data_IF_424270431182
#
_entry.id   IF_424270431182
#
_cell.length_a   1.000
_cell.length_b   1.000
_cell.length_c   1.000
_cell.angle_alpha   90.00
_cell.angle_beta   90.00
_cell.angle_gamma   90.00
#
_symmetry.space_group_name_H-M   'P 1'
#
loop_
_entity.id
_entity.type
_entity.pdbx_description
1 polymer ?
#
# COMPACT_ATOMS: atom_id res chain seq x y z
N UNK A 1 78.00 -66.18 -17.41
CA UNK A 1 77.36 -64.85 -17.68
C UNK A 1 76.75 -64.24 -18.34
N UNK A 2 76.99 -65.18 -19.72
CA UNK A 2 76.11 -64.76 -21.13
C UNK A 2 74.76 -64.77 -21.58
N UNK A 3 74.06 -65.91 -20.63
CA UNK A 3 72.59 -66.69 -20.74
C UNK A 3 71.48 -65.27 -19.77
N UNK A 4 72.38 -64.80 -18.85
CA UNK A 4 71.18 -63.79 -18.58
C UNK A 4 71.06 -62.88 -18.78
N UNK A 5 72.11 -62.41 -20.01
CA UNK A 5 72.33 -61.45 -20.46
C UNK A 5 71.18 -61.21 -21.90
N UNK A 6 71.10 -62.74 -22.31
CA UNK A 6 70.09 -62.75 -23.22
C UNK A 6 68.23 -62.49 -22.93
N UNK A 7 68.32 -63.41 -21.75
CA UNK A 7 66.76 -63.24 -20.76
C UNK A 7 66.47 -61.74 -20.79
N UNK A 8 66.97 -61.26 -20.61
CA UNK A 8 66.78 -59.79 -20.23
C UNK A 8 66.56 -58.45 -21.71
N UNK A 9 67.12 -58.87 -22.44
CA UNK A 9 66.87 -58.50 -23.89
C UNK A 9 65.71 -59.37 -24.42
N UNK A 10 65.66 -60.82 -24.62
CA UNK A 10 63.93 -61.94 -24.81
C UNK A 10 62.76 -60.88 -23.93
N UNK A 11 62.74 -60.44 -22.73
CA UNK A 11 61.80 -60.19 -21.90
C UNK A 11 61.96 -58.39 -22.01
N UNK A 12 62.79 -57.96 -22.31
CA UNK A 12 62.75 -56.34 -22.29
C UNK A 12 61.96 -56.15 -23.59
N UNK A 13 62.54 -56.63 -24.99
CA UNK A 13 62.20 -56.22 -26.46
C UNK A 13 60.43 -57.36 -26.25
N UNK A 14 60.12 -58.26 -25.49
CA UNK A 14 58.74 -58.43 -25.41
C UNK A 14 57.70 -57.97 -25.16
N UNK A 15 58.50 -57.25 -23.46
CA UNK A 15 57.99 -55.81 -22.83
C UNK A 15 57.18 -54.96 -23.84
N UNK A 16 58.08 -54.46 -24.57
CA UNK A 16 58.33 -53.10 -25.92
C UNK A 16 57.39 -53.54 -27.12
N UNK A 17 56.67 -54.46 -27.42
CA UNK A 17 56.29 -54.76 -28.37
C UNK A 17 54.70 -55.48 -28.03
N UNK A 18 54.51 -55.84 -26.93
CA UNK A 18 53.39 -55.50 -26.08
C UNK A 18 52.54 -54.37 -25.27
N UNK A 19 53.83 -53.92 -25.08
CA UNK A 19 53.30 -52.82 -24.20
C UNK A 19 52.89 -51.50 -24.99
N UNK A 20 53.60 -51.22 -26.13
CA UNK A 20 52.95 -50.33 -27.09
C UNK A 20 51.54 -50.06 -27.69
N UNK A 21 51.35 -51.59 -28.19
CA UNK A 21 50.01 -51.56 -28.56
C UNK A 21 48.93 -51.62 -27.35
N UNK A 22 49.18 -51.82 -26.11
CA UNK A 22 48.59 -51.43 -24.65
C UNK A 22 48.48 -49.86 -24.40
N UNK A 23 49.38 -49.52 -24.78
CA UNK A 23 49.82 -48.16 -24.10
C UNK A 23 48.59 -46.50 -25.53
N UNK A 24 48.88 -47.61 -26.35
CA UNK A 24 48.29 -46.89 -27.84
C UNK A 24 46.51 -47.56 -27.53
N UNK A 25 46.42 -48.33 -27.14
CA UNK A 25 44.75 -48.90 -26.71
C UNK A 25 43.98 -48.03 -25.40
N UNK A 26 45.10 -47.68 -24.43
CA UNK A 26 44.78 -47.18 -23.40
C UNK A 26 44.55 -45.60 -24.01
N UNK A 27 45.65 -44.67 -24.49
CA UNK A 27 45.50 -43.66 -25.13
C UNK A 27 44.31 -43.36 -25.86
N UNK A 28 43.75 -44.03 -27.06
CA UNK A 28 43.09 -44.09 -27.92
C UNK A 28 41.53 -44.18 -26.86
N UNK A 29 41.13 -45.30 -26.23
CA UNK A 29 40.33 -45.25 -24.99
C UNK A 29 39.98 -43.52 -23.53
N UNK A 30 41.22 -43.48 -23.30
CA UNK A 30 41.09 -42.18 -22.80
C UNK A 30 40.41 -40.72 -23.49
N UNK A 31 41.10 -40.58 -24.75
CA UNK A 31 40.82 -39.59 -25.59
C UNK A 31 39.81 -39.51 -25.95
N UNK A 32 38.67 -40.84 -26.34
CA UNK A 32 37.39 -40.60 -27.08
C UNK A 32 35.99 -40.86 -25.75
N UNK A 33 36.54 -41.76 -24.79
CA UNK A 33 35.89 -41.97 -23.59
C UNK A 33 35.64 -39.98 -23.48
N UNK A 34 36.71 -39.75 -22.59
CA UNK A 34 36.85 -38.55 -21.89
C UNK A 34 36.28 -37.44 -22.44
N UNK A 35 36.38 -37.23 -23.82
CA UNK A 35 35.82 -36.69 -24.40
C UNK A 35 34.16 -36.05 -24.52
N UNK A 36 33.57 -37.46 -24.75
CA UNK A 36 32.66 -37.59 -24.30
C UNK A 36 31.54 -37.03 -22.69
N UNK A 37 32.43 -37.95 -21.79
CA UNK A 37 32.04 -37.73 -20.62
C UNK A 37 32.27 -36.18 -20.21
N UNK A 38 33.29 -35.42 -20.54
CA UNK A 38 33.39 -34.06 -20.46
C UNK A 38 32.54 -33.37 -20.96
N UNK A 39 31.80 -33.20 -22.39
CA UNK A 39 30.83 -33.16 -23.31
C UNK A 39 29.34 -33.23 -22.09
N UNK A 40 29.38 -34.59 -21.85
CA UNK A 40 27.86 -34.42 -21.20
C UNK A 40 27.71 -33.75 -19.48
N UNK A 41 28.80 -33.31 -18.93
CA UNK A 41 29.03 -33.31 -17.81
C UNK A 41 28.94 -31.53 -18.20
N UNK A 42 29.51 -30.83 -19.17
CA UNK A 42 29.60 -29.57 -19.33
C UNK A 42 27.99 -29.34 -19.59
N UNK A 43 26.94 -29.90 -20.50
CA UNK A 43 25.99 -29.90 -20.93
C UNK A 43 25.19 -29.83 -19.83
N UNK A 44 25.17 -30.79 -18.67
CA UNK A 44 24.60 -30.83 -17.06
C UNK A 44 24.56 -29.54 -16.73
N UNK A 45 26.09 -29.19 -16.51
CA UNK A 45 26.23 -27.89 -16.14
C UNK A 45 25.37 -26.54 -16.78
N UNK A 46 25.91 -26.44 -17.99
CA UNK A 46 24.68 -25.30 -18.64
C UNK A 46 23.48 -25.49 -18.19
N UNK A 47 22.83 -26.22 -18.33
CA UNK A 47 21.42 -26.92 -18.09
C UNK A 47 21.19 -26.26 -17.07
N UNK A 48 21.55 -26.53 -15.42
CA UNK A 48 22.08 -25.95 -14.45
C UNK A 48 22.02 -24.36 -14.10
N UNK A 49 23.07 -24.16 -15.10
CA UNK A 49 22.77 -22.69 -14.88
C UNK A 49 21.76 -21.76 -15.57
N UNK A 50 21.14 -22.31 -16.73
CA UNK A 50 20.29 -21.42 -17.11
C UNK A 50 19.04 -21.86 -16.46
N UNK A 51 18.48 -22.96 -15.63
CA UNK A 51 17.51 -23.46 -14.56
C UNK A 51 17.89 -22.26 -13.52
N UNK A 52 18.70 -21.96 -13.04
CA UNK A 52 19.32 -21.05 -12.00
C UNK A 52 19.06 -19.83 -12.84
N UNK A 53 19.24 -19.21 -13.51
CA UNK A 53 19.26 -17.67 -14.35
C UNK A 53 17.43 -17.60 -14.50
N UNK A 54 17.06 -18.70 -14.85
CA UNK A 54 15.69 -18.65 -15.20
C UNK A 54 14.90 -18.13 -13.58
N UNK A 55 15.30 -19.44 -12.91
CA UNK A 55 14.62 -19.01 -11.60
C UNK A 55 15.08 -17.72 -10.61
N UNK A 56 16.12 -17.31 -10.80
CA UNK A 56 16.80 -16.06 -10.51
C UNK A 56 15.77 -15.06 -11.11
N UNK A 57 15.32 -14.67 -12.18
CA UNK A 57 14.28 -14.02 -13.20
C UNK A 57 12.94 -13.94 -12.23
N UNK A 58 12.48 -15.23 -12.34
CA UNK A 58 11.12 -15.34 -12.23
C UNK A 58 11.18 -14.86 -10.22
N UNK A 59 11.97 -14.93 -9.57
CA UNK A 59 12.00 -14.57 -8.10
C UNK A 59 11.65 -12.75 -8.25
N UNK A 60 12.90 -12.57 -9.31
CA UNK A 60 13.07 -11.10 -9.59
C UNK A 60 11.80 -10.12 -9.73
N UNK A 61 11.02 -10.89 -10.66
CA UNK A 61 9.57 -10.17 -11.01
C UNK A 61 8.57 -10.83 -9.90
N UNK A 62 8.71 -11.89 -8.82
CA UNK A 62 7.84 -11.93 -7.95
C UNK A 62 8.25 -10.79 -7.01
N UNK A 63 9.23 -10.42 -6.67
CA UNK A 63 9.86 -9.48 -5.65
C UNK A 63 9.22 -8.43 -6.46
N UNK A 64 9.17 -8.08 -7.33
CA UNK A 64 8.65 -6.13 -7.72
C UNK A 64 7.34 -6.71 -7.95
N UNK A 65 6.42 -7.66 -8.36
CA UNK A 65 5.75 -7.86 -8.11
C UNK A 65 5.01 -7.26 -7.06
N UNK A 66 5.26 -8.17 -5.73
CA UNK A 66 4.40 -8.19 -4.11
C UNK A 66 5.01 -6.75 -3.96
N UNK A 67 6.34 -6.55 -4.50
CA UNK A 67 7.01 -4.93 -3.65
C UNK A 67 5.42 -3.72 -4.27
N UNK A 68 5.12 -4.23 -5.69
CA UNK A 68 4.03 -2.86 -6.20
C UNK A 68 2.94 -3.52 -5.24
N UNK A 69 2.41 -4.49 -4.82
CA UNK A 69 1.36 -5.02 -4.45
C UNK A 69 0.87 -4.41 -2.93
N UNK A 70 2.16 -4.51 -2.53
CA UNK A 70 2.04 -4.23 -1.15
C UNK A 70 2.37 -2.36 -1.37
N UNK A 71 2.93 -1.44 -2.02
CA UNK A 71 2.80 -0.37 -2.74
C UNK A 71 1.41 -0.11 -2.73
N UNK A 72 0.57 -0.24 -3.46
CA UNK A 72 -0.30 -0.87 -3.88
C UNK A 72 -1.79 -0.55 -2.61
N UNK A 73 -2.04 -1.74 -2.22
CA UNK A 73 -2.43 -1.86 -1.11
C UNK A 73 -1.96 -0.97 0.23
N UNK A 74 -0.61 -0.50 0.54
CA UNK A 74 -0.68 0.76 1.40
C UNK A 74 -1.45 2.08 0.83
N UNK A 75 -1.23 2.49 0.02
CA UNK A 75 -1.98 3.56 -0.58
C UNK A 75 -3.29 3.60 -0.86
N UNK A 76 -4.05 2.10 -0.83
CA UNK A 76 -5.32 2.18 -0.86
C UNK A 76 -6.02 2.59 0.66
N UNK A 77 -5.31 1.56 1.93
CA UNK A 77 -5.24 1.50 3.10
C UNK A 77 -5.24 2.79 3.53
N UNK A 78 -4.40 4.13 3.50
CA UNK A 78 -4.02 5.18 3.67
C UNK A 78 -5.23 5.97 3.32
N UNK A 79 -5.89 5.84 1.90
CA UNK A 79 -6.87 6.52 1.20
C UNK A 79 -8.24 6.21 1.99
N UNK A 80 -8.53 4.82 2.33
CA UNK A 80 -9.39 4.40 3.26
C UNK A 80 -9.41 5.39 4.63
N UNK A 81 -8.42 5.43 5.22
CA UNK A 81 -8.21 6.02 6.59
C UNK A 81 -8.64 7.23 6.70
N UNK A 82 -7.89 7.89 5.37
CA UNK A 82 -8.58 9.38 4.80
C UNK A 82 -9.73 9.62 4.96
N UNK A 83 -10.61 8.74 4.36
CA UNK A 83 -12.01 8.56 3.77
C UNK A 83 -13.08 8.65 5.35
N UNK A 84 -12.43 8.04 5.96
CA UNK A 84 -13.31 7.11 7.62
C UNK A 84 -12.70 8.61 7.89
N UNK A 85 -11.75 9.04 8.35
CA UNK A 85 -11.55 10.48 9.13
C UNK A 85 -12.23 11.45 8.96
N UNK A 86 -12.49 11.80 7.50
CA UNK A 86 -13.53 12.44 6.71
C UNK A 86 -14.69 12.31 7.61
N UNK A 87 -15.31 10.96 7.09
CA UNK A 87 -16.71 10.80 7.31
C UNK A 87 -16.94 10.96 9.12
N UNK A 88 -16.45 10.75 9.61
CA UNK A 88 -16.06 11.09 11.17
C UNK A 88 -16.30 12.09 11.70
N UNK A 89 -15.28 13.10 11.19
CA UNK A 89 -15.18 14.03 11.46
C UNK A 89 -16.11 15.08 10.77
N UNK A 90 -16.95 14.72 9.97
CA UNK A 90 -18.54 15.39 9.62
C UNK A 90 -19.71 15.13 10.35
N UNK A 91 -19.67 13.72 10.86
CA UNK A 91 -20.73 13.50 11.99
C UNK A 91 -20.45 13.80 13.32
N UNK A 92 -18.90 13.73 13.79
CA UNK A 92 -18.89 14.97 15.29
C UNK A 92 -19.01 16.31 14.57
N UNK A 93 -18.74 16.82 13.71
CA UNK A 93 -19.15 18.38 13.28
C UNK A 93 -20.80 18.77 13.91
N UNK A 94 -21.59 17.53 13.14
CA UNK A 94 -22.90 17.46 13.24
C UNK A 94 -23.65 17.82 14.27
N UNK A 95 -22.79 16.56 15.16
CA UNK A 95 -22.97 16.11 16.51
C UNK A 95 -22.72 17.63 17.47
N UNK A 96 -21.67 18.18 17.36
CA UNK A 96 -21.55 19.25 17.65
C UNK A 96 -22.17 20.99 17.71
N UNK A 97 -22.73 20.85 16.11
CA UNK A 97 -23.64 22.44 15.69
C UNK A 97 -24.77 21.88 16.33
N UNK A 98 -25.25 20.09 16.44
CA UNK A 98 -26.77 20.34 16.85
C UNK A 98 -26.60 20.69 18.61
N UNK A 99 -25.58 20.36 19.36
CA UNK A 99 -25.52 20.59 20.58
C UNK A 99 -25.64 21.83 20.96
N UNK A 100 -24.62 23.07 19.53
CA UNK A 100 -25.34 24.16 20.15
C UNK A 100 -26.39 25.14 19.49
N UNK A 101 -26.97 24.17 18.73
CA UNK A 101 -28.40 24.88 18.82
C UNK A 101 -29.33 24.35 19.61
N UNK A 102 -29.24 23.23 20.27
CA UNK A 102 -29.89 22.96 21.15
C UNK A 102 -29.90 23.72 22.45
N UNK A 103 -28.78 24.12 22.89
CA UNK A 103 -28.30 24.88 23.87
C UNK A 103 -28.20 26.17 24.07
N UNK A 104 -28.60 26.87 22.77
CA UNK A 104 -28.43 28.07 22.39
C UNK A 104 -29.28 29.28 23.26
N UNK A 105 -30.63 28.68 23.64
CA UNK A 105 -31.32 29.47 24.50
C UNK A 105 -31.12 28.75 26.46
N UNK A 106 -30.45 27.81 26.54
CA UNK A 106 -30.26 27.48 27.48
C UNK A 106 -29.55 28.52 28.87
N UNK A 107 -29.91 28.61 29.83
CA UNK A 107 -29.54 29.21 31.13
C UNK A 107 -28.14 28.36 31.94
N UNK A 108 -27.74 29.46 31.94
CA UNK A 108 -26.29 29.20 32.76
C UNK A 108 -25.18 28.75 32.22
N UNK A 109 -23.95 28.42 32.44
CA UNK A 109 -22.71 28.12 32.18
C UNK A 109 -22.77 26.71 31.11
N UNK A 110 -24.36 26.15 31.06
CA UNK A 110 -24.05 24.99 29.65
C UNK A 110 -23.71 25.28 28.00
N UNK A 111 -24.13 26.31 28.11
CA UNK A 111 -23.87 27.34 26.82
C UNK A 111 -22.21 27.22 26.34
N UNK A 112 -21.80 27.82 27.66
CA UNK A 112 -20.14 27.84 27.63
C UNK A 112 -19.42 26.96 27.08
N UNK A 113 -19.72 25.81 28.23
CA UNK A 113 -19.27 24.61 27.92
C UNK A 113 -19.09 23.83 26.82
N UNK A 114 -20.33 23.74 25.76
CA UNK A 114 -20.50 22.83 25.12
C UNK A 114 -19.87 24.39 23.63
N UNK A 115 -19.64 25.32 23.72
CA UNK A 115 -19.03 26.21 22.95
C UNK A 115 -17.78 25.78 22.72
N UNK A 116 -16.88 25.86 23.72
CA UNK A 116 -16.16 25.48 24.59
C UNK A 116 -15.71 24.16 23.89
N UNK A 117 -15.73 22.90 24.61
CA UNK A 117 -16.06 21.58 23.79
C UNK A 117 -16.25 21.33 22.16
N UNK A 118 -16.83 22.12 21.64
CA UNK A 118 -17.37 22.49 19.87
C UNK A 118 -15.86 23.42 19.42
N UNK A 119 -15.52 24.12 19.96
CA UNK A 119 -13.97 24.52 19.77
C UNK A 119 -13.06 23.69 19.42
N UNK A 120 -12.59 23.62 20.85
CA UNK A 120 -11.68 22.18 21.13
C UNK A 120 -11.78 21.15 20.43
N UNK A 121 -12.64 20.90 19.78
CA UNK A 121 -13.11 19.61 18.47
C UNK A 121 -12.71 20.13 17.45
N UNK A 122 -13.01 21.44 16.88
CA UNK A 122 -13.36 22.30 15.83
C UNK A 122 -11.31 21.96 15.51
N UNK A 123 -10.57 23.04 16.75
CA UNK A 123 -9.25 23.30 16.31
C UNK A 123 -8.40 21.69 16.63
N UNK A 124 -8.65 20.74 16.01
CA UNK A 124 -8.33 19.36 16.16
C UNK A 124 -8.69 18.77 14.47
N UNK A 125 -10.20 19.01 14.10
CA UNK A 125 -10.53 18.33 13.16
C UNK A 125 -10.58 19.18 12.03
N UNK A 126 -10.65 20.50 11.91
CA UNK A 126 -10.86 21.27 10.66
C UNK A 126 -10.77 20.98 9.35
N UNK A 127 -9.61 20.66 9.53
CA UNK A 127 -8.69 20.52 8.35
C UNK A 127 -9.45 19.03 7.31
N UNK A 128 -10.63 18.30 8.07
CA UNK A 128 -11.18 17.23 7.52
C UNK A 128 -12.56 17.88 7.47
N UNK A 129 -12.90 18.81 7.30
CA UNK A 129 -14.51 19.69 6.95
C UNK A 129 -13.94 20.74 5.72
N UNK A 130 -15.22 20.27 4.99
CA UNK A 130 -14.88 21.31 3.69
C UNK A 130 -14.99 22.55 4.33
N UNK A 131 -14.70 23.77 2.88
CA UNK A 131 -14.26 25.74 3.33
C UNK A 131 -15.63 26.00 3.84
N UNK A 132 -16.87 25.38 3.20
CA UNK A 132 -18.15 26.20 3.85
C UNK A 132 -18.49 26.02 5.24
N UNK A 133 -18.50 24.48 5.45
CA UNK A 133 -18.96 23.96 7.18
C UNK A 133 -17.58 24.47 7.88
N UNK A 134 -16.60 25.05 7.37
CA UNK A 134 -15.70 25.14 8.70
C UNK A 134 -16.20 26.62 9.13
N UNK A 135 -16.17 27.32 8.13
CA UNK A 135 -16.41 28.85 7.84
C UNK A 135 -18.00 29.20 8.76
N UNK A 136 -19.08 27.99 8.34
CA UNK A 136 -20.10 27.99 8.56
C UNK A 136 -20.19 27.56 10.00
N UNK A 137 -19.23 26.57 10.48
CA UNK A 137 -18.87 25.97 11.83
C UNK A 137 -18.67 27.40 12.76
N UNK A 138 -16.93 27.58 12.84
CA UNK A 138 -17.00 28.94 13.60
C UNK A 138 -17.96 29.33 13.53
N UNK A 139 -18.89 30.28 12.67
CA UNK A 139 -19.48 31.51 12.65
C UNK A 139 -20.72 31.04 13.52
N UNK A 140 -21.30 30.03 13.73
CA UNK A 140 -22.56 29.53 14.76
C UNK A 140 -21.37 29.65 16.03
N UNK A 141 -20.47 29.20 15.99
CA UNK A 141 -19.96 29.07 17.58
C UNK A 141 -19.75 31.10 17.97
N UNK A 142 -19.67 31.51 17.03
CA UNK A 142 -19.95 33.29 17.76
C UNK A 142 -21.21 33.84 17.97
N UNK A 143 -22.14 33.22 16.65
CA UNK A 143 -23.71 33.66 17.02
C UNK A 143 -24.35 33.28 18.21
N UNK A 144 -23.89 31.99 18.28
CA UNK A 144 -24.62 30.98 19.51
C UNK A 144 -24.21 31.77 20.68
N UNK A 145 -23.24 32.30 20.83
CA UNK A 145 -23.02 32.78 22.19
C UNK A 145 -23.59 34.42 22.60
N UNK A 146 -23.86 34.90 21.67
CA UNK A 146 -24.86 36.09 21.24
C UNK A 146 -26.15 36.76 21.10
N UNK A 147 -26.90 34.95 20.99
CA UNK A 147 -28.23 34.67 20.50
C UNK A 147 -28.97 35.40 21.57
N UNK A 148 -28.60 34.64 22.95
CA UNK A 148 -29.58 34.60 23.96
C UNK A 148 -29.56 36.27 24.14
N UNK A 149 -28.47 37.24 24.44
CA UNK A 149 -28.58 38.45 24.51
C UNK A 149 -29.56 38.76 23.58
N UNK A 150 -29.52 38.11 22.40
CA UNK A 150 -30.46 39.15 21.10
C UNK A 150 -32.15 38.93 21.51
N UNK A 151 -32.51 37.61 22.06
CA UNK A 151 -33.60 37.46 22.62
C UNK A 151 -34.06 37.93 23.99
N UNK A 152 -33.09 38.06 24.96
CA UNK A 152 -33.71 38.93 26.26
C UNK A 152 -33.63 40.02 26.30
N UNK A 153 -32.59 40.80 26.09
CA UNK A 153 -32.99 42.49 25.29
C UNK A 153 -34.18 42.56 24.81
N UNK A 154 -34.79 41.57 24.22
CA UNK A 154 -35.56 42.06 22.92
C UNK A 154 -35.43 43.08 21.27
N UNK A 155 -34.12 42.36 21.02
CA UNK A 155 -33.80 43.70 20.09
C UNK A 155 -34.48 42.71 18.40
N UNK A 156 -34.12 43.61 17.77
CA UNK A 156 -35.00 43.71 16.54
C UNK A 156 -35.34 42.12 16.06
N UNK A 157 -36.43 41.79 15.71
CA UNK A 157 -36.77 40.62 15.48
C UNK A 157 -36.21 40.10 14.45
N UNK A 158 -35.41 40.84 13.11
CA UNK A 158 -35.04 40.61 12.17
C UNK A 158 -33.40 39.91 12.29
N UNK A 159 -32.82 40.86 13.37
CA UNK A 159 -31.12 40.77 14.44
C UNK A 159 -31.53 38.99 14.69
N UNK A 160 -32.94 38.37 15.03
CA UNK A 160 -32.74 37.73 16.21
C UNK A 160 -32.91 36.17 14.86
N UNK A 161 -33.64 36.47 14.12
CA UNK A 161 -33.48 35.48 13.08
C UNK A 161 -32.67 35.31 12.35
N UNK A 162 -31.65 36.63 11.78
CA UNK A 162 -30.66 36.19 11.14
C UNK A 162 -29.51 35.56 12.30
N UNK A 163 -29.43 35.53 12.96
CA UNK A 163 -28.39 34.87 14.42
C UNK A 163 -28.88 33.53 14.77
N UNK A 164 -30.25 33.34 14.34
CA UNK A 164 -30.91 31.82 14.24
C UNK A 164 -30.33 31.27 12.88
N UNK A 165 -30.22 32.20 11.49
CA UNK A 165 -30.14 31.06 10.68
C UNK A 165 -28.44 31.09 10.38
N UNK A 166 -27.55 31.92 11.17
CA UNK A 166 -26.46 31.11 11.38
C UNK A 166 -25.78 30.41 11.90
N UNK A 167 -26.76 30.26 13.57
CA UNK A 167 -26.34 29.02 13.88
C UNK A 167 -26.99 27.60 13.82
N UNK A 168 -27.72 27.89 12.52
CA UNK A 168 -28.03 26.63 12.25
C UNK A 168 -27.56 26.05 10.94
N UNK A 169 -27.24 27.09 10.03
CA UNK A 169 -26.24 27.04 8.65
C UNK A 169 -25.00 26.00 8.72
N UNK A 170 -23.95 26.02 9.62
CA UNK A 170 -23.36 24.78 9.98
C UNK A 170 -24.49 22.95 9.79
N UNK A 171 -25.07 23.29 10.14
CA UNK A 171 -25.94 21.70 9.96
C UNK A 171 -26.22 21.25 8.11
N UNK A 172 -26.48 22.21 7.54
CA UNK A 172 -26.83 22.23 5.97
C UNK A 172 -25.78 22.24 5.30
N UNK A 173 -24.51 22.74 5.72
CA UNK A 173 -23.19 22.48 5.00
C UNK A 173 -22.96 20.99 5.26
N UNK A 174 -22.58 20.65 6.62
CA UNK A 174 -22.26 19.10 6.87
C UNK A 174 -23.19 18.25 6.09
N UNK A 175 -24.63 17.98 6.11
CA UNK A 175 -25.20 17.41 5.41
C UNK A 175 -25.04 17.62 4.28
N UNK A 176 -24.66 18.59 3.11
CA UNK A 176 -24.36 18.74 1.89
C UNK A 176 -23.31 18.07 1.85
N UNK A 177 -22.34 18.17 2.76
CA UNK A 177 -20.32 17.52 2.19
C UNK A 177 -20.36 15.95 2.44
N UNK A 178 -21.29 15.58 3.40
CA UNK A 178 -21.61 13.83 3.51
C UNK A 178 -22.21 13.62 2.42
N UNK A 179 -22.81 13.95 1.50
CA UNK A 179 -22.87 12.97 0.14
C UNK A 179 -21.18 12.98 -0.62
N UNK A 180 -21.30 11.05 -0.45
CA UNK A 180 -20.24 10.48 -0.68
C UNK A 180 -19.19 11.05 -1.78
N UNK A 181 -17.93 10.85 -1.87
CA UNK A 181 -17.51 10.65 -3.27
C UNK A 181 -18.20 10.11 -4.15
N UNK A 182 -18.32 10.54 -5.62
CA UNK A 182 -18.77 9.55 -6.70
C UNK A 182 -17.62 8.49 -6.64
N UNK A 183 -18.00 7.62 -7.16
CA UNK A 183 -16.70 6.36 -7.21
C UNK A 183 -15.73 7.21 -8.64
N UNK A 184 -14.80 7.05 -8.62
CA UNK A 184 -13.22 7.05 -9.57
C UNK A 184 -13.64 6.77 -10.85
N UNK A 185 -13.57 7.58 -12.00
CA UNK A 185 -13.42 7.14 -13.59
C UNK A 185 -13.26 5.88 -13.79
N UNK A 186 -12.40 5.17 -12.65
CA UNK A 186 -11.62 4.17 -12.97
C UNK A 186 -12.00 3.08 -12.43
N UNK A 187 -12.60 3.60 -10.88
CA UNK A 187 -13.52 2.34 -9.98
C UNK A 187 -14.59 1.96 -11.35
N UNK A 188 -15.54 3.06 -11.26
CA UNK A 188 -16.81 3.01 -12.52
C UNK A 188 -16.32 2.30 -13.59
N UNK A 189 -15.49 2.33 -14.22
CA UNK A 189 -15.01 1.53 -15.67
C UNK A 189 -14.76 -0.06 -14.93
N UNK A 190 -14.31 -0.24 -14.01
CA UNK A 190 -14.24 -1.45 -13.46
C UNK A 190 -15.13 -2.49 -12.92
N UNK A 191 -16.38 -1.62 -12.01
CA UNK A 191 -17.43 -2.23 -11.72
C UNK A 191 -17.93 -1.94 -12.89
N UNK A 192 -18.39 -1.74 -14.53
CA UNK A 192 -18.74 -2.01 -15.93
C UNK A 192 -18.03 -2.99 -16.06
N UNK A 193 -17.05 -3.57 -16.21
CA UNK A 193 -16.11 -4.75 -16.85
C UNK A 193 -16.44 -5.86 -16.33
N UNK A 194 -16.56 -6.10 -14.93
CA UNK A 194 -16.97 -7.46 -13.81
C UNK A 194 -18.48 -7.34 -14.23
N UNK A 195 -18.78 -7.18 -15.12
CA UNK A 195 -20.72 -7.66 -15.06
C UNK A 195 -20.30 -9.48 -15.14
N UNK A 196 -20.86 -10.16 -14.39
CA UNK A 196 -20.79 -11.45 -14.73
C UNK A 196 -22.09 -12.02 -15.84
N UNK A 197 -21.21 -12.92 -16.31
CA UNK A 197 -22.04 -13.85 -17.48
C UNK A 197 -23.16 -14.28 -16.87
#
# INVERSE_FOLDING_TARGET
>A
MQEAIAQWFVTGLGMAVWGVPIIFVVYFLVRNFLSSYTNEKAKNMATKEDIAAITSKVKAVEDVFNRGLADLNAHHQVRMIAAERRIQAHQEAYFHAMQMVRYANSEGDHLMNVVVEAQSWYDKNCLFLGEKTRRSFHTASLFVMHHRDYVQQRVDADIVKQSWAKIMEPLEHVAKEVELPPFSAQELKEATTRRPE
#
